data_IF_109002329842
#
_entry.id   IF_109002329842
#
_cell.length_a   1.000
_cell.length_b   1.000
_cell.length_c   1.000
_cell.angle_alpha   90.00
_cell.angle_beta   90.00
_cell.angle_gamma   90.00
#
_symmetry.space_group_name_H-M   'P 1'
#
loop_
_entity.id
_entity.type
_entity.pdbx_description
1 polymer ?
#
# COMPACT_ATOMS: atom_id res chain seq x y z
N UNK A 1 -32.00 41.64 32.82
CA UNK A 1 -31.78 41.13 31.37
C UNK A 1 -31.90 41.48 30.33
N UNK A 2 -30.99 41.77 29.34
CA UNK A 2 -31.08 42.73 28.22
C UNK A 2 -31.54 41.78 26.75
N UNK A 3 -33.14 41.80 26.87
CA UNK A 3 -33.54 40.77 26.26
C UNK A 3 -32.60 40.74 24.87
N UNK A 4 -32.62 41.70 24.35
CA UNK A 4 -31.32 41.70 22.92
C UNK A 4 -30.24 40.94 22.96
N UNK A 5 -29.86 41.03 23.92
CA UNK A 5 -28.30 40.44 24.29
C UNK A 5 -28.50 38.90 24.64
N UNK A 6 -29.99 38.41 25.23
CA UNK A 6 -29.94 37.09 25.24
C UNK A 6 -30.52 36.35 23.79
N UNK A 7 -31.12 37.26 23.28
CA UNK A 7 -31.29 36.57 21.87
C UNK A 7 -30.31 36.14 21.35
N UNK A 8 -29.22 37.20 20.98
CA UNK A 8 -28.08 37.08 20.25
C UNK A 8 -27.14 36.40 20.87
N UNK A 9 -26.88 36.11 22.29
CA UNK A 9 -26.42 34.28 22.56
C UNK A 9 -27.08 32.97 22.13
N UNK A 10 -28.27 33.41 22.04
CA UNK A 10 -28.86 31.56 21.41
C UNK A 10 -28.60 31.55 20.45
N UNK A 11 -28.75 32.65 19.59
CA UNK A 11 -28.41 32.78 17.74
C UNK A 11 -26.94 31.78 17.78
N UNK A 12 -25.70 32.81 18.63
CA UNK A 12 -24.72 31.97 18.83
C UNK A 12 -24.20 30.93 18.76
N UNK A 13 -25.17 30.61 20.34
CA UNK A 13 -24.96 28.78 20.75
C UNK A 13 -25.59 27.92 19.32
N UNK A 14 -26.63 28.56 18.42
CA UNK A 14 -27.25 27.55 17.50
C UNK A 14 -26.24 27.33 16.76
N UNK A 15 -25.80 28.44 16.04
CA UNK A 15 -24.59 28.71 14.96
C UNK A 15 -23.81 27.06 15.75
N UNK A 16 -22.95 27.93 16.54
CA UNK A 16 -21.35 26.84 17.18
C UNK A 16 -21.94 25.62 17.66
N UNK A 17 -23.17 25.33 18.26
CA UNK A 17 -23.23 24.35 18.39
C UNK A 17 -23.61 23.15 17.15
N UNK A 18 -24.64 23.57 16.51
CA UNK A 18 -25.06 23.08 14.94
C UNK A 18 -23.75 22.77 14.35
N UNK A 19 -22.55 23.48 14.21
CA UNK A 19 -21.46 23.04 13.12
C UNK A 19 -21.03 21.95 14.25
N UNK A 20 -20.70 22.54 15.25
CA UNK A 20 -19.93 21.68 16.20
C UNK A 20 -20.51 20.03 15.81
N UNK A 21 -21.90 20.09 16.12
CA UNK A 21 -22.39 18.75 16.00
C UNK A 21 -22.31 17.97 14.65
N UNK A 22 -22.34 19.10 13.24
CA UNK A 22 -22.52 18.48 12.58
C UNK A 22 -20.78 17.83 11.87
N UNK A 23 -19.97 18.05 12.21
CA UNK A 23 -18.41 18.23 12.28
C UNK A 23 -18.51 16.43 13.06
N UNK A 24 -18.84 16.55 14.21
CA UNK A 24 -18.76 15.55 14.97
C UNK A 24 -19.36 14.23 14.38
N UNK A 25 -20.55 14.35 13.83
CA UNK A 25 -21.22 13.55 13.17
C UNK A 25 -20.18 13.09 12.11
N UNK A 26 -19.97 13.89 11.05
CA UNK A 26 -18.99 13.50 9.76
C UNK A 26 -17.63 12.98 10.21
N UNK A 27 -16.67 13.18 11.28
CA UNK A 27 -15.69 12.79 11.18
C UNK A 27 -15.91 11.47 11.83
N UNK A 28 -16.95 10.40 12.89
CA UNK A 28 -17.40 9.20 13.06
C UNK A 28 -17.46 8.54 11.91
N UNK A 29 -17.02 8.65 10.30
CA UNK A 29 -17.24 7.83 9.73
C UNK A 29 -15.79 6.93 9.55
N UNK A 30 -16.07 5.74 9.73
CA UNK A 30 -15.65 4.50 10.02
C UNK A 30 -15.12 4.04 8.55
N UNK A 31 -13.41 3.45 8.48
CA UNK A 31 -13.24 3.94 7.21
C UNK A 31 -14.07 2.42 6.38
N UNK A 32 -14.27 2.61 5.38
CA UNK A 32 -15.29 1.53 4.29
C UNK A 32 -14.10 0.57 4.25
N UNK A 33 -14.37 -0.59 5.09
CA UNK A 33 -13.67 -1.69 4.51
C UNK A 33 -13.69 -2.59 3.15
N UNK A 34 -15.04 -2.11 3.09
CA UNK A 34 -15.86 -2.69 1.32
C UNK A 34 -15.17 -2.49 0.08
N UNK A 35 -13.87 -1.37 0.59
CA UNK A 35 -13.40 -0.87 -0.79
C UNK A 35 -12.25 -2.02 -1.28
N UNK A 36 -11.88 -2.05 -2.68
CA UNK A 36 -11.24 -2.76 -2.74
C UNK A 36 -9.68 -1.89 -2.35
N UNK A 37 -8.51 -2.55 -1.91
CA UNK A 37 -6.91 -2.18 -1.82
C UNK A 37 -6.07 -2.27 -2.82
N UNK A 38 -5.47 -1.30 -3.20
CA UNK A 38 -4.14 -1.86 -4.03
C UNK A 38 -3.14 -1.94 -2.93
N UNK A 39 -2.16 -2.78 -2.88
CA UNK A 39 -1.11 -2.46 -2.40
C UNK A 39 0.42 -2.40 -4.05
N UNK A 40 1.39 -1.72 -3.08
CA UNK A 40 2.36 -1.90 -4.07
C UNK A 40 3.51 -1.95 -3.14
N UNK A 41 4.27 -3.15 -3.68
CA UNK A 41 5.22 -3.55 -2.80
C UNK A 41 6.55 -2.77 -3.51
N UNK A 42 7.42 -1.98 -2.64
CA UNK A 42 8.95 -1.68 -2.72
C UNK A 42 9.60 -2.74 -3.69
N UNK A 43 10.05 -2.30 -5.20
CA UNK A 43 10.91 -3.21 -5.86
C UNK A 43 11.88 -3.67 -4.98
N UNK A 44 12.73 -2.79 -3.63
CA UNK A 44 13.89 -3.81 -3.72
C UNK A 44 13.04 -4.52 -2.53
N UNK A 45 12.25 -4.81 -2.06
CA UNK A 45 11.47 -5.80 -0.96
C UNK A 45 11.38 -6.46 -1.48
N UNK A 46 11.30 -7.48 -3.06
CA UNK A 46 11.19 -8.18 -3.87
C UNK A 46 12.31 -9.25 -3.70
N UNK A 47 12.57 -10.41 -3.28
CA UNK A 47 13.43 -10.89 -3.02
C UNK A 47 13.47 -12.26 -3.88
N UNK A 48 12.53 -12.64 -4.40
CA UNK A 48 12.04 -14.05 -5.12
C UNK A 48 10.85 -14.07 -6.39
N UNK A 49 10.68 -14.37 -7.34
CA UNK A 49 9.94 -14.22 -8.53
C UNK A 49 9.87 -15.70 -8.98
N UNK A 50 8.61 -16.21 -8.80
CA UNK A 50 8.40 -17.73 -9.53
C UNK A 50 7.35 -17.62 -10.61
N UNK A 51 7.38 -18.12 -11.49
CA UNK A 51 6.60 -17.67 -13.12
C UNK A 51 6.38 -19.01 -13.66
N UNK A 52 5.51 -19.38 -13.98
CA UNK A 52 5.24 -20.52 -15.11
C UNK A 52 4.97 -19.96 -16.44
N UNK A 53 5.91 -20.08 -17.34
CA UNK A 53 5.79 -19.86 -18.65
C UNK A 53 5.58 -21.33 -19.16
N UNK A 54 5.04 -21.30 -20.51
CA UNK A 54 4.59 -22.75 -21.20
C UNK A 54 4.38 -24.09 -20.40
N UNK A 55 4.26 -24.03 -19.27
CA UNK A 55 4.46 -25.04 -18.29
C UNK A 55 5.53 -25.42 -17.87
N UNK A 56 6.80 -24.90 -17.67
CA UNK A 56 7.77 -24.74 -17.24
C UNK A 56 8.12 -23.90 -16.04
N UNK A 57 8.62 -24.08 -14.81
CA UNK A 57 8.73 -22.81 -13.30
C UNK A 57 10.10 -22.70 -14.01
N UNK A 58 10.11 -20.96 -13.59
CA UNK A 58 11.19 -20.41 -13.12
C UNK A 58 11.47 -19.61 -12.41
N UNK A 59 12.10 -19.66 -11.51
CA UNK A 59 12.34 -18.99 -10.46
C UNK A 59 13.74 -17.97 -10.45
N UNK A 60 13.05 -16.95 -10.23
CA UNK A 60 14.29 -16.13 -10.15
C UNK A 60 14.67 -15.27 -8.56
N UNK A 61 15.86 -15.17 -8.24
CA UNK A 61 16.00 -14.55 -6.82
C UNK A 61 16.95 -13.29 -6.61
N UNK A 62 16.83 -12.57 -5.79
CA UNK A 62 17.79 -11.56 -5.13
C UNK A 62 18.75 -12.11 -4.58
N UNK A 63 20.11 -12.55 -4.48
CA UNK A 63 21.17 -12.62 -3.68
C UNK A 63 21.29 -11.52 -2.55
N UNK A 64 21.13 -11.70 -1.33
CA UNK A 64 21.52 -11.15 -0.25
C UNK A 64 23.07 -10.15 0.28
N UNK A 65 23.56 -10.82 -0.90
CA UNK A 65 25.03 -10.26 -0.77
C UNK A 65 25.71 -8.92 -1.81
N UNK A 66 25.02 -9.54 -2.64
CA UNK A 66 25.39 -8.97 -4.03
C UNK A 66 24.63 -7.54 -4.65
N UNK A 67 22.85 -8.29 -4.42
CA UNK A 67 21.59 -7.58 -4.73
C UNK A 67 21.48 -7.72 -6.70
N UNK A 68 21.92 -8.24 -7.08
CA UNK A 68 22.09 -9.34 -8.19
C UNK A 68 20.79 -10.57 -8.46
N UNK A 69 20.26 -10.28 -9.71
CA UNK A 69 19.75 -11.05 -9.50
C UNK A 69 19.97 -12.44 -10.46
N UNK A 70 19.47 -13.63 -10.25
CA UNK A 70 19.52 -14.85 -10.57
C UNK A 70 18.55 -15.47 -11.10
N UNK A 71 18.54 -16.58 -11.97
CA UNK A 71 18.08 -17.64 -12.61
C UNK A 71 18.48 -18.39 -11.65
N UNK A 72 17.15 -19.60 -10.84
CA UNK A 72 17.95 -20.23 -9.82
C UNK A 72 17.92 -22.00 -10.45
N UNK A 73 18.94 -22.47 -10.76
CA UNK A 73 19.09 -23.96 -11.40
C UNK A 73 17.93 -24.77 -10.64
N UNK A 74 17.63 -25.71 -11.56
CA UNK A 74 16.76 -26.80 -11.27
C UNK A 74 17.43 -27.74 -10.33
N UNK A 75 18.90 -28.16 -10.27
CA UNK A 75 19.73 -28.98 -9.79
C UNK A 75 20.62 -28.17 -8.71
N UNK A 76 20.74 -28.61 -7.80
CA UNK A 76 21.57 -28.17 -6.16
C UNK A 76 22.95 -28.62 -6.78
N UNK A 77 23.49 -28.96 -7.97
CA UNK A 77 24.71 -29.51 -8.04
C UNK A 77 25.10 -27.78 -9.39
N UNK A 78 24.45 -27.96 -10.22
CA UNK A 78 24.58 -26.83 -10.77
C UNK A 78 24.20 -25.17 -10.31
N UNK A 79 25.51 -23.95 -10.77
CA UNK A 79 25.51 -22.81 -10.12
C UNK A 79 24.24 -22.04 -10.39
N UNK A 80 23.68 -21.48 -9.83
CA UNK A 80 22.97 -20.76 -10.06
C UNK A 80 23.07 -19.17 -10.91
N UNK A 81 22.57 -19.22 -12.59
CA UNK A 81 22.86 -18.28 -13.26
C UNK A 81 22.00 -17.17 -13.34
N UNK A 82 23.41 -15.96 -13.28
CA UNK A 82 23.43 -14.32 -13.52
C UNK A 82 22.39 -14.39 -14.31
N UNK A 83 21.56 -13.07 -14.13
CA UNK A 83 20.56 -12.65 -15.06
C UNK A 83 21.15 -11.35 -15.87
N UNK A 84 20.63 -11.14 -17.03
CA UNK A 84 21.55 -10.04 -18.07
C UNK A 84 20.70 -8.93 -17.27
N UNK A 85 21.19 -7.98 -16.24
CA UNK A 85 21.22 -6.59 -15.89
C UNK A 85 20.89 -5.45 -15.99
N UNK A 86 21.47 -6.12 -17.69
CA UNK A 86 20.63 -4.24 -18.44
C UNK A 86 19.68 -4.51 -18.90
N UNK A 87 19.13 -5.65 -19.14
CA UNK A 87 17.24 -6.10 -18.97
C UNK A 87 16.79 -6.42 -18.29
N UNK A 88 17.05 -6.66 -17.24
CA UNK A 88 16.38 -7.10 -15.99
C UNK A 88 15.99 -5.67 -15.40
N UNK A 89 16.85 -5.36 -15.32
CA UNK A 89 16.82 -4.03 -13.87
C UNK A 89 15.81 -3.39 -13.65
N UNK A 90 14.56 -3.15 -15.19
CA UNK A 90 13.33 -2.73 -14.94
C UNK A 90 11.93 -3.72 -14.10
N UNK A 91 12.38 -5.19 -14.66
CA UNK A 91 11.66 -6.38 -14.03
C UNK A 91 11.12 -5.99 -12.94
N UNK A 92 11.35 -6.15 -11.91
CA UNK A 92 11.00 -6.23 -10.36
C UNK A 92 10.28 -4.91 -10.22
N UNK A 93 10.43 -3.63 -11.02
CA UNK A 93 9.68 -2.72 -11.25
C UNK A 93 8.04 -2.94 -11.39
N UNK A 94 8.09 -3.29 -12.87
CA UNK A 94 6.67 -4.23 -13.39
C UNK A 94 6.42 -4.63 -12.56
N UNK A 95 6.85 -5.51 -11.54
CA UNK A 95 5.62 -6.74 -10.78
C UNK A 95 5.51 -6.05 -9.23
N UNK A 96 6.50 -5.03 -8.86
CA UNK A 96 5.69 -3.95 -7.44
C UNK A 96 3.98 -3.47 -7.48
N UNK A 97 3.53 -4.24 -8.57
CA UNK A 97 2.17 -3.52 -8.82
C UNK A 97 1.60 -2.51 -9.17
N UNK A 98 0.44 -2.14 -9.32
CA UNK A 98 -0.37 -0.96 -10.13
C UNK A 98 0.39 0.41 -9.47
N UNK A 99 0.10 1.51 -10.55
CA UNK A 99 0.52 2.25 -10.28
C UNK A 99 -0.16 3.16 -9.12
N UNK A 100 -0.35 3.54 -7.82
CA UNK A 100 -1.29 4.12 -6.98
C UNK A 100 -0.29 5.72 -7.02
N UNK A 101 -1.78 6.62 -7.46
CA UNK A 101 -1.36 7.97 -7.35
C UNK A 101 -1.39 8.65 -5.66
N UNK A 102 -2.07 8.15 -4.91
CA UNK A 102 -1.92 8.21 -3.63
C UNK A 102 -1.75 7.20 -2.59
N UNK A 103 -0.52 7.27 -1.83
CA UNK A 103 -0.43 5.93 -0.66
C UNK A 103 -0.81 6.79 0.18
N UNK A 104 -1.68 5.96 0.88
CA UNK A 104 -2.00 6.24 2.20
C UNK A 104 -1.33 6.20 3.38
N UNK A 105 -0.65 4.68 3.38
CA UNK A 105 0.59 5.31 4.87
C UNK A 105 1.62 4.62 3.75
N UNK A 106 3.02 4.53 4.39
CA UNK A 106 4.42 4.59 3.84
C UNK A 106 4.42 2.75 4.59
N UNK A 107 3.60 2.73 5.80
CA UNK A 107 4.06 1.22 6.56
C UNK A 107 2.57 0.55 6.90
N UNK A 108 2.22 -0.72 7.04
CA UNK A 108 0.85 -1.23 7.43
C UNK A 108 0.95 -1.47 9.04
N UNK A 109 0.25 -0.78 9.73
CA UNK A 109 0.34 -1.57 11.16
C UNK A 109 -0.02 -2.82 11.38
N UNK A 110 -1.29 -2.78 11.07
CA UNK A 110 -1.94 -4.02 11.00
C UNK A 110 -2.45 -4.60 9.94
N UNK A 111 -1.96 -5.30 9.16
CA UNK A 111 -2.05 -5.91 7.46
C UNK A 111 -3.67 -6.73 7.75
N UNK A 112 -3.99 -7.30 8.87
CA UNK A 112 -5.42 -7.97 9.06
C UNK A 112 -6.58 -6.97 8.83
N UNK A 113 -6.43 -5.54 9.09
CA UNK A 113 -7.10 -4.44 8.88
C UNK A 113 -7.32 -4.47 7.03
N UNK A 114 -6.49 -4.96 6.54
CA UNK A 114 -6.03 -4.72 4.98
C UNK A 114 -6.24 -5.78 4.16
N UNK A 115 -6.45 -7.02 4.96
CA UNK A 115 -7.05 -8.47 4.51
C UNK A 115 -5.62 -8.83 3.40
N UNK A 116 -4.67 -8.85 4.35
CA UNK A 116 -3.45 -9.52 4.13
C UNK A 116 -2.59 -10.80 5.28
#
# INVERSE_FOLDING_TARGET
MNLRLSILLVVVLLIFGGTFLILQLTENSQPDLSRTWLYRIDDGDIIALELVHDGEEIAYFRSPASRDWYIASDSDEEPDIPVFQQRWGGTPLLMSGPRVTRPLSDSIEDPAAFGL
#
